data_IF_182735253250
#
_entry.id   IF_182735253250
#
_cell.length_a   1.000
_cell.length_b   1.000
_cell.length_c   1.000
_cell.angle_alpha   90.00
_cell.angle_beta   90.00
_cell.angle_gamma   90.00
#
_symmetry.space_group_name_H-M   'P 1'
#
loop_
_entity.id
_entity.type
_entity.pdbx_description
1 polymer ?
#
# COMPACT_ATOMS: atom_id res chain seq x y z
N UNK A 1 -5.91 -55.71 -25.49
CA UNK A 1 -6.63 -54.86 -24.64
C UNK A 1 -5.61 -53.82 -24.71
N UNK A 2 -5.31 -52.90 -25.17
CA UNK A 2 -4.44 -52.06 -25.05
C UNK A 2 -5.09 -50.55 -24.42
N UNK A 3 -4.46 -49.80 -23.18
CA UNK A 3 -5.17 -48.96 -22.48
C UNK A 3 -5.21 -47.69 -22.90
N UNK A 4 -6.04 -46.66 -23.06
CA UNK A 4 -5.76 -45.57 -23.85
C UNK A 4 -4.92 -44.68 -22.96
N UNK A 5 -4.35 -43.66 -23.46
CA UNK A 5 -3.34 -42.64 -22.97
C UNK A 5 -4.15 -41.19 -22.63
N UNK A 6 -4.58 -40.81 -21.42
CA UNK A 6 -4.97 -39.57 -21.23
C UNK A 6 -3.95 -38.45 -22.17
N UNK A 7 -4.79 -37.43 -22.68
CA UNK A 7 -3.85 -36.38 -23.31
C UNK A 7 -4.32 -35.62 -22.10
N UNK A 8 -2.93 -34.82 -21.12
CA UNK A 8 -3.34 -33.57 -20.94
C UNK A 8 -3.33 -32.50 -21.93
N UNK A 9 -4.20 -31.53 -20.60
CA UNK A 9 -4.55 -29.88 -21.52
C UNK A 9 -2.94 -29.59 -21.79
N UNK A 10 -3.30 -28.81 -23.31
CA UNK A 10 -2.36 -28.04 -23.54
C UNK A 10 -2.15 -26.16 -22.55
N UNK A 11 -1.02 -26.49 -21.68
CA UNK A 11 -1.16 -24.98 -20.55
C UNK A 11 -1.15 -23.95 -21.74
N UNK A 12 -2.12 -23.16 -21.80
CA UNK A 12 -1.83 -21.81 -23.02
C UNK A 12 -0.51 -21.01 -22.18
N UNK A 13 0.47 -20.47 -22.92
CA UNK A 13 1.40 -19.71 -22.63
C UNK A 13 0.67 -17.95 -22.76
N UNK A 14 1.21 -17.87 -21.13
CA UNK A 14 0.99 -16.01 -20.69
C UNK A 14 1.30 -15.59 -21.79
N UNK A 15 -0.32 -14.46 -22.46
CA UNK A 15 -0.08 -13.79 -23.53
C UNK A 15 0.70 -12.54 -22.78
N UNK A 16 2.01 -12.42 -23.69
CA UNK A 16 2.85 -11.24 -23.29
C UNK A 16 2.26 -9.94 -23.68
N UNK A 17 2.53 -8.75 -22.63
CA UNK A 17 2.14 -7.88 -22.75
C UNK A 17 2.67 -6.72 -23.33
N UNK A 18 1.91 -5.88 -24.39
CA UNK A 18 2.74 -5.17 -25.07
C UNK A 18 3.86 -3.84 -24.17
N UNK A 19 4.70 -3.68 -24.36
CA UNK A 19 5.80 -2.88 -23.69
C UNK A 19 5.16 -1.11 -23.43
N UNK A 20 4.99 -0.97 -22.16
CA UNK A 20 4.38 0.88 -21.61
C UNK A 20 5.46 1.49 -22.16
N UNK A 21 5.46 2.67 -23.24
CA UNK A 21 6.27 3.04 -24.02
C UNK A 21 6.93 4.38 -23.47
N UNK A 22 6.85 4.74 -21.88
CA UNK A 22 7.39 5.47 -21.16
C UNK A 22 8.38 4.81 -20.23
N UNK A 23 9.66 5.33 -20.45
CA UNK A 23 10.53 4.84 -19.23
C UNK A 23 9.89 5.28 -17.94
N UNK A 24 9.86 3.78 -16.99
CA UNK A 24 9.07 4.14 -15.84
C UNK A 24 10.52 4.38 -14.96
N UNK A 25 9.92 5.37 -13.71
CA UNK A 25 11.53 5.51 -12.79
C UNK A 25 11.84 4.18 -12.28
N UNK A 26 13.30 4.43 -12.37
CA UNK A 26 14.18 3.03 -11.65
C UNK A 26 13.12 2.49 -10.61
N UNK A 27 12.62 3.14 -9.44
CA UNK A 27 11.83 2.47 -8.73
C UNK A 27 10.65 1.56 -9.24
N UNK A 28 9.81 1.98 -10.02
CA UNK A 28 8.98 1.70 -11.23
C UNK A 28 8.99 0.20 -11.68
N UNK A 29 10.02 0.48 -12.21
CA UNK A 29 11.22 -1.04 -12.99
C UNK A 29 11.26 -1.93 -12.12
N UNK A 30 11.99 -1.63 -11.31
CA UNK A 30 12.74 -2.21 -10.29
C UNK A 30 11.23 -3.34 -9.38
N UNK A 31 10.19 -2.19 -9.81
CA UNK A 31 8.76 -3.07 -8.55
C UNK A 31 8.42 -4.16 -10.13
N UNK A 32 8.09 -3.75 -10.83
CA UNK A 32 7.67 -4.71 -12.12
C UNK A 32 9.05 -6.04 -12.22
N UNK A 33 9.74 -6.01 -12.06
CA UNK A 33 11.02 -7.00 -11.94
C UNK A 33 11.03 -7.76 -10.34
N UNK A 34 10.14 -6.93 -9.39
CA UNK A 34 10.31 -7.77 -8.29
C UNK A 34 9.08 -8.82 -8.66
N UNK A 35 7.89 -8.29 -8.93
CA UNK A 35 6.35 -9.23 -9.03
C UNK A 35 6.73 -9.94 -10.14
N UNK A 36 7.77 -10.34 -11.12
CA UNK A 36 8.09 -11.03 -11.39
C UNK A 36 8.89 -12.47 -11.11
N UNK A 37 9.69 -11.88 -10.31
CA UNK A 37 11.28 -12.58 -10.32
C UNK A 37 11.40 -13.12 -8.94
N UNK A 38 10.39 -12.14 -8.22
CA UNK A 38 10.46 -12.78 -6.57
C UNK A 38 9.27 -13.61 -6.34
N UNK A 39 9.74 -15.01 -5.22
CA UNK A 39 8.64 -15.61 -4.94
C UNK A 39 7.56 -14.89 -3.70
N UNK A 40 6.38 -15.59 -4.24
CA UNK A 40 4.75 -14.82 -3.92
C UNK A 40 5.18 -14.67 -2.17
N UNK A 41 5.39 -15.84 -1.64
CA UNK A 41 5.36 -16.09 -0.15
C UNK A 41 6.73 -15.50 0.35
N UNK A 42 7.15 -13.93 0.31
CA UNK A 42 7.92 -13.80 1.35
C UNK A 42 7.85 -13.05 2.24
N UNK A 43 8.40 -13.40 3.29
CA UNK A 43 8.41 -12.88 4.65
C UNK A 43 8.33 -11.49 4.99
N UNK A 44 8.47 -10.61 4.13
CA UNK A 44 8.85 -9.41 4.24
C UNK A 44 8.13 -8.52 3.56
N UNK A 45 7.88 -7.13 3.83
CA UNK A 45 7.25 -5.98 2.85
C UNK A 45 7.98 -5.90 1.82
N UNK A 46 7.99 -5.72 1.04
CA UNK A 46 8.88 -5.38 -0.43
C UNK A 46 8.46 -3.65 -0.60
N UNK A 47 9.17 -2.96 -0.85
CA UNK A 47 9.18 -1.81 -1.69
C UNK A 47 10.24 -1.27 -2.36
N UNK A 48 10.31 -0.19 -3.32
CA UNK A 48 11.24 -0.07 -3.87
C UNK A 48 11.29 1.71 -3.93
N UNK A 49 13.00 2.29 -4.14
CA UNK A 49 13.59 3.17 -4.03
C UNK A 49 13.83 4.19 -5.11
N UNK A 50 14.10 5.31 -5.18
CA UNK A 50 14.43 5.97 -6.56
C UNK A 50 15.56 5.50 -7.13
N UNK A 51 16.48 5.06 -6.65
CA UNK A 51 17.73 4.40 -7.41
C UNK A 51 16.97 2.87 -7.87
N UNK A 52 16.23 2.24 -7.42
CA UNK A 52 15.91 1.25 -8.10
C UNK A 52 15.78 -0.04 -7.37
N UNK A 53 16.04 -0.08 -6.14
CA UNK A 53 16.86 -0.69 -4.83
C UNK A 53 15.62 -1.51 -4.20
N UNK A 54 15.27 -2.81 -3.95
CA UNK A 54 14.44 -2.98 -3.42
C UNK A 54 14.50 -2.95 -1.75
N UNK A 55 13.73 -2.61 -0.88
CA UNK A 55 13.44 -2.14 0.61
C UNK A 55 12.19 -3.07 1.17
N UNK A 56 13.71 -3.96 1.88
CA UNK A 56 12.70 -5.17 2.54
C UNK A 56 12.27 -4.90 4.45
N UNK A 57 11.03 -4.71 4.76
CA UNK A 57 11.00 -4.54 5.65
C UNK A 57 10.51 -5.58 6.69
N UNK A 58 11.03 -6.30 7.02
CA UNK A 58 10.31 -7.20 8.63
C UNK A 58 9.12 -6.80 9.16
N UNK A 59 7.61 -7.87 9.20
CA UNK A 59 6.54 -7.52 9.73
C UNK A 59 6.72 -7.88 10.92
N UNK A 60 5.82 -7.56 12.19
CA UNK A 60 6.11 -8.34 13.53
C UNK A 60 4.32 -8.74 13.37
N UNK A 61 3.51 -9.28 14.31
CA UNK A 61 2.26 -10.31 14.47
C UNK A 61 1.55 -8.53 14.61
N UNK A 62 2.25 -7.78 15.90
CA UNK A 62 1.11 -6.83 15.70
C UNK A 62 0.98 -5.84 14.42
N UNK A 63 1.57 -5.88 13.61
CA UNK A 63 1.13 -5.20 12.15
C UNK A 63 -0.25 -5.69 12.27
N UNK A 64 0.01 -6.92 11.93
CA UNK A 64 -1.23 -7.87 11.32
C UNK A 64 -2.44 -7.44 12.28
N UNK A 65 -2.20 -7.43 13.52
CA UNK A 65 -3.92 -7.25 14.69
C UNK A 65 -3.69 -5.80 14.25
N UNK A 66 -3.23 -4.73 14.16
CA UNK A 66 -3.45 -3.51 14.19
C UNK A 66 -3.80 -3.18 12.61
N UNK A 67 -3.48 -3.72 11.67
CA UNK A 67 -4.08 -3.62 10.48
C UNK A 67 -5.92 -4.19 9.96
N UNK A 68 -5.58 -5.22 10.72
CA UNK A 68 -7.17 -5.64 11.14
C UNK A 68 -8.40 -4.84 11.61
N UNK A 69 -7.58 -3.92 12.83
CA UNK A 69 -8.40 -3.28 13.47
C UNK A 69 -8.69 -1.90 12.97
N UNK A 70 -7.90 -1.45 12.23
CA UNK A 70 -7.97 -0.37 11.58
C UNK A 70 -8.81 -0.65 10.26
N UNK A 71 -8.64 -1.81 9.81
CA UNK A 71 -9.45 -1.95 8.65
C UNK A 71 -11.27 -1.59 9.14
N UNK A 72 -11.29 -2.48 10.33
CA UNK A 72 -12.88 -2.76 10.27
C UNK A 72 -13.42 -1.00 11.16
N UNK A 73 -12.08 -0.35 11.62
CA UNK A 73 -12.72 0.79 12.08
C UNK A 73 -13.23 2.01 10.96
N UNK A 74 -12.06 1.81 9.97
CA UNK A 74 -12.23 2.39 8.58
C UNK A 74 -13.60 2.43 7.74
N UNK A 75 -13.93 1.09 8.42
CA UNK A 75 -15.45 0.51 7.66
C UNK A 75 -16.59 0.54 8.55
N UNK A 76 -16.38 1.36 9.73
CA UNK A 76 -17.77 1.16 10.50
C UNK A 76 -17.81 3.28 10.47
N UNK A 77 -18.79 3.41 11.37
CA UNK A 77 -19.48 4.91 11.77
C UNK A 77 -18.00 5.76 12.34
N UNK A 78 -16.79 5.28 12.64
CA UNK A 78 -15.96 6.33 13.12
C UNK A 78 -15.30 6.33 11.99
N UNK A 79 -15.21 5.79 10.75
CA UNK A 79 -14.09 5.85 9.42
C UNK A 79 -14.43 6.89 8.72
N UNK A 80 -14.07 7.44 7.78
CA UNK A 80 -14.92 8.39 6.74
C UNK A 80 -16.30 8.30 6.32
N UNK A 81 -17.09 9.25 5.95
CA UNK A 81 -18.44 9.70 6.05
C UNK A 81 -18.80 9.21 4.29
N UNK A 82 -17.78 9.51 3.65
CA UNK A 82 -17.74 9.12 1.84
C UNK A 82 -17.48 7.64 1.78
N UNK A 83 -18.54 7.19 0.35
CA UNK A 83 -18.18 6.07 0.48
C UNK A 83 -16.66 5.46 -0.14
N UNK A 84 -16.12 4.52 0.29
CA UNK A 84 -14.75 4.07 -0.23
C UNK A 84 -14.43 2.47 0.58
N UNK A 85 -13.30 2.01 0.35
CA UNK A 85 -12.45 0.82 1.26
C UNK A 85 -11.85 0.86 1.73
N UNK A 86 -11.07 0.23 2.87
CA UNK A 86 -10.06 -0.23 3.64
C UNK A 86 -9.08 -1.54 2.47
N UNK A 87 -8.21 -1.54 3.25
CA UNK A 87 -7.11 -2.53 2.13
C UNK A 87 -5.96 -2.00 3.06
N UNK A 88 -5.40 -3.59 3.11
CA UNK A 88 -3.74 -3.73 4.23
C UNK A 88 -3.03 -3.46 2.22
N UNK A 89 -1.39 -3.03 2.85
CA UNK A 89 -0.64 -3.68 1.28
C UNK A 89 -0.61 -2.99 0.16
N UNK A 90 -1.23 -1.60 0.12
CA UNK A 90 -2.00 -1.26 -1.13
C UNK A 90 -0.71 -0.51 -1.99
N UNK A 91 0.16 -0.93 -2.91
CA UNK A 91 1.02 -0.43 -3.45
C UNK A 91 0.52 0.48 -4.35
N UNK A 92 1.55 1.90 -3.83
CA UNK A 92 1.49 2.97 -5.04
C UNK A 92 2.54 3.35 -5.48
N UNK A 93 2.74 3.90 -6.71
CA UNK A 93 3.41 4.55 -7.53
C UNK A 93 4.21 5.89 -6.27
N UNK A 94 4.97 6.58 -6.14
CA UNK A 94 5.78 7.86 -6.01
C UNK A 94 6.61 8.41 -6.75
N UNK A 95 7.15 9.55 -6.71
CA UNK A 95 8.56 10.07 -6.78
C UNK A 95 9.93 9.45 -7.16
N UNK A 96 9.62 8.70 -5.62
CA UNK A 96 11.07 7.91 -5.13
C UNK A 96 10.46 6.42 -5.42
N UNK A 97 10.36 5.91 -6.15
CA UNK A 97 9.69 4.25 -6.18
C UNK A 97 8.50 4.47 -5.60
N UNK A 98 8.34 3.06 -6.10
CA UNK A 98 6.81 1.94 -5.07
C UNK A 98 6.87 2.03 -3.32
N UNK A 99 5.72 2.40 -2.62
CA UNK A 99 5.56 1.87 -1.54
C UNK A 99 4.25 1.26 -1.11
N UNK A 100 4.43 1.00 0.26
CA UNK A 100 3.55 -0.19 0.65
C UNK A 100 2.80 0.42 1.91
N UNK A 101 2.14 1.18 1.80
CA UNK A 101 1.24 1.66 3.26
C UNK A 101 0.67 0.26 4.15
N UNK A 102 0.72 0.45 5.39
CA UNK A 102 0.38 -0.73 5.81
C UNK A 102 -0.90 -1.13 5.64
N UNK A 103 -1.91 0.20 6.07
CA UNK A 103 -3.64 0.21 5.75
C UNK A 103 -3.68 1.37 4.73
N UNK A 104 -4.74 1.50 3.84
CA UNK A 104 -5.11 2.44 3.34
C UNK A 104 -6.59 3.05 3.53
N UNK A 105 -7.53 3.73 3.12
CA UNK A 105 -8.80 3.78 2.85
C UNK A 105 -8.88 4.75 1.80
N UNK A 106 -9.67 4.45 0.83
CA UNK A 106 -9.68 4.85 -0.80
C UNK A 106 -11.02 4.71 -0.78
N UNK A 107 -11.55 6.72 -1.86
CA UNK A 107 -12.87 6.74 -1.92
C UNK A 107 -13.41 5.96 -3.11
N UNK A 108 -14.57 5.79 -3.21
CA UNK A 108 -14.62 5.11 -4.80
C UNK A 108 -14.57 5.93 -5.58
N UNK A 109 -14.60 7.11 -6.16
CA UNK A 109 -14.44 8.09 -6.92
C UNK A 109 -12.98 7.80 -7.17
N UNK A 110 -11.84 7.66 -6.23
CA UNK A 110 -10.30 7.55 -6.91
C UNK A 110 -10.19 6.32 -6.68
N UNK A 111 -11.03 4.98 -6.35
CA UNK A 111 -10.80 3.77 -6.96
C UNK A 111 -10.84 3.38 -7.97
N UNK A 112 -12.30 3.99 -8.87
CA UNK A 112 -12.10 4.48 -10.44
C UNK A 112 -11.44 4.40 -11.22
N UNK A 113 -10.21 5.53 -10.74
CA UNK A 113 -9.04 6.16 -11.47
C UNK A 113 -8.07 4.95 -11.59
N UNK A 114 -8.19 4.11 -11.12
CA UNK A 114 -7.22 2.66 -10.66
C UNK A 114 -7.18 1.47 -12.20
N UNK A 115 -6.45 1.74 -12.64
CA UNK A 115 -6.40 0.35 -13.91
C UNK A 115 -6.42 -0.93 -13.20
N UNK A 116 -7.51 -1.74 -14.03
CA UNK A 116 -7.83 -3.24 -13.08
C UNK A 116 -6.60 -4.10 -13.35
N UNK A 117 -5.51 -3.62 -14.40
CA UNK A 117 -3.97 -4.36 -14.59
C UNK A 117 -2.97 -3.98 -13.97
N UNK A 118 -3.50 -2.58 -13.28
CA UNK A 118 -2.33 -2.33 -12.33
C UNK A 118 -1.31 -2.65 -11.38
N UNK A 119 -0.12 -2.85 -11.59
CA UNK A 119 0.75 -3.84 -10.28
C UNK A 119 1.00 -2.94 -9.47
N UNK A 120 0.70 -1.47 -9.90
CA UNK A 120 0.92 -0.74 -8.03
C UNK A 120 -0.41 0.79 -8.57
N UNK A 121 -1.04 1.66 -7.87
CA UNK A 121 -1.79 2.23 -7.83
C UNK A 121 -1.24 3.76 -8.56
N UNK A 122 -1.85 4.27 -9.45
CA UNK A 122 -0.64 5.36 -10.30
C UNK A 122 -1.38 6.72 -9.24
N UNK A 123 -2.64 6.60 -8.32
CA UNK A 123 -3.47 7.25 -7.57
C UNK A 123 -3.01 7.01 -6.16
N UNK A 124 -2.63 8.46 -5.34
CA UNK A 124 -2.46 7.80 -3.84
C UNK A 124 -3.70 7.60 -2.81
N UNK A 125 -3.85 6.82 -2.14
CA UNK A 125 -5.56 6.55 -1.52
C UNK A 125 -5.68 7.95 -0.69
N UNK A 126 -6.65 8.72 -0.20
CA UNK A 126 -6.93 9.63 0.46
C UNK A 126 -6.21 9.50 1.52
N UNK A 127 -6.17 8.21 2.45
CA UNK A 127 -5.97 8.41 3.92
C UNK A 127 -4.54 7.17 3.50
N UNK A 128 -3.65 6.83 3.88
CA UNK A 128 -2.06 6.11 3.55
C UNK A 128 -1.57 6.20 5.19
N UNK A 129 -1.93 4.46 5.97
CA UNK A 129 -1.40 4.48 7.23
C UNK A 129 -0.62 3.58 6.89
N UNK A 130 0.70 4.06 8.19
CA UNK A 130 1.88 3.57 8.50
C UNK A 130 2.17 3.04 9.56
N UNK A 131 2.25 1.76 10.57
CA UNK A 131 2.58 1.61 11.96
C UNK A 131 3.94 1.50 11.92
N UNK A 132 4.32 2.32 12.93
CA UNK A 132 6.05 2.11 13.52
C UNK A 132 6.55 0.91 14.10
N UNK A 133 7.79 0.33 13.32
CA UNK A 133 8.24 -0.62 13.98
C UNK A 133 9.25 -0.37 14.53
N UNK A 134 10.11 -0.89 14.96
CA UNK A 134 11.51 -0.93 16.17
C UNK A 134 12.92 -0.28 15.11
N UNK A 135 12.53 -0.88 13.78
CA UNK A 135 13.75 0.09 12.91
C UNK A 135 13.39 1.78 12.39
N UNK A 136 12.08 2.13 12.11
CA UNK A 136 11.57 2.88 11.72
C UNK A 136 11.83 4.26 12.41
N UNK A 137 12.50 5.42 11.76
CA UNK A 137 13.07 6.33 11.99
C UNK A 137 12.50 7.26 12.09
N UNK A 138 12.00 8.42 12.79
CA UNK A 138 11.14 9.93 12.51
C UNK A 138 11.47 10.64 10.86
N UNK A 139 12.55 10.30 10.50
CA UNK A 139 13.17 10.95 8.89
C UNK A 139 12.25 10.28 8.39
N UNK A 140 12.13 8.79 8.43
CA UNK A 140 11.62 7.45 7.15
C UNK A 140 10.26 8.05 7.39
N UNK A 141 9.74 8.31 8.65
CA UNK A 141 8.16 8.09 8.48
C UNK A 141 7.95 9.91 7.78
N UNK A 142 8.68 11.10 7.84
CA UNK A 142 8.82 12.13 7.37
C UNK A 142 8.96 11.89 6.11
N UNK A 143 9.64 11.35 5.18
CA UNK A 143 10.12 11.11 3.59
C UNK A 143 8.57 9.87 3.08
N UNK A 144 8.30 8.93 4.06
CA UNK A 144 7.31 8.49 3.69
C UNK A 144 5.76 9.59 3.59
N UNK A 145 6.05 10.30 4.49
CA UNK A 145 4.75 11.39 4.29
C UNK A 145 4.67 11.79 3.14
N UNK A 146 5.37 12.78 3.00
CA UNK A 146 5.58 13.28 1.85
C UNK A 146 5.34 13.28 0.60
N UNK A 147 6.29 11.78 0.29
CA UNK A 147 6.01 11.28 -0.73
C UNK A 147 4.11 11.04 -1.02
N UNK A 148 3.42 10.12 -0.03
CA UNK A 148 2.07 9.87 -0.06
C UNK A 148 1.75 11.75 -0.24
N UNK A 149 1.80 12.88 0.22
CA UNK A 149 1.22 14.09 -0.15
C UNK A 149 1.61 14.53 -1.14
N UNK A 150 2.80 14.33 -1.95
CA UNK A 150 3.43 14.64 -3.58
C UNK A 150 2.52 14.03 -4.40
N UNK A 151 1.69 12.65 -3.74
CA UNK A 151 1.36 11.57 -4.82
C UNK A 151 -0.45 11.54 -4.58
N UNK A 152 -0.93 12.71 -3.65
CA UNK A 152 -2.20 13.75 -3.41
C UNK A 152 -2.87 12.86 -2.07
N UNK A 153 -2.00 11.63 -1.52
CA UNK A 153 -2.75 11.44 -0.19
C UNK A 153 -3.44 13.02 0.90
N UNK A 154 -4.85 12.68 1.35
CA UNK A 154 -5.17 14.08 2.20
C UNK A 154 -5.01 13.94 3.35
N UNK A 155 -4.58 12.87 3.79
CA UNK A 155 -4.27 12.43 5.22
C UNK A 155 -2.77 11.47 5.48
N UNK A 156 -2.19 11.26 6.22
CA UNK A 156 -1.15 9.92 6.50
C UNK A 156 -1.20 9.81 8.16
N UNK A 157 -1.39 8.99 8.23
CA UNK A 157 -2.00 8.31 10.21
C UNK A 157 -0.27 7.45 10.01
N UNK A 158 0.21 8.08 11.23
CA UNK A 158 1.07 7.13 12.03
C UNK A 158 0.88 6.29 13.23
N UNK A 159 0.75 5.27 13.21
CA UNK A 159 0.27 4.22 14.54
C UNK A 159 1.63 3.36 15.41
N UNK A 160 1.51 4.36 16.31
CA UNK A 160 2.72 3.76 17.32
C UNK A 160 2.48 2.74 18.08
N UNK A 161 3.67 2.05 18.36
CA UNK A 161 3.62 0.72 19.32
C UNK A 161 2.44 0.85 19.90
N UNK A 162 2.18 1.28 20.75
CA UNK A 162 1.03 1.20 21.93
C UNK A 162 -0.26 1.31 21.20
N UNK A 163 -0.69 2.04 19.93
CA UNK A 163 -1.76 1.71 18.96
C UNK A 163 -2.40 3.24 19.20
N UNK A 164 -1.36 4.39 19.68
CA UNK A 164 -1.42 5.78 19.52
C UNK A 164 -1.59 5.72 17.90
N UNK A 165 -2.19 6.49 17.59
CA UNK A 165 -2.26 7.40 16.49
C UNK A 165 -2.10 9.08 16.35
N UNK A 166 -1.32 9.43 14.91
CA UNK A 166 -1.02 10.75 14.99
C UNK A 166 -1.20 10.83 13.48
N UNK A 167 -1.96 12.03 13.31
CA UNK A 167 -2.90 12.34 12.42
C UNK A 167 -2.00 13.86 11.25
N UNK A 168 -1.89 13.49 10.36
CA UNK A 168 -1.04 14.10 9.12
C UNK A 168 -1.58 14.88 8.24
N UNK A 169 -2.20 15.81 7.62
CA UNK A 169 -2.31 16.45 6.41
C UNK A 169 -1.36 17.29 5.64
N UNK A 170 -0.66 18.34 4.82
CA UNK A 170 -0.41 18.74 4.11
C UNK A 170 0.25 19.82 4.46
N UNK A 171 -0.18 20.28 6.16
CA UNK A 171 -0.25 21.99 6.95
C UNK A 171 0.92 21.21 7.61
N UNK A 172 0.44 19.77 7.93
CA UNK A 172 1.24 19.38 9.28
C UNK A 172 0.44 18.59 10.33
N UNK A 173 0.47 17.84 11.30
CA UNK A 173 0.45 17.27 12.56
C UNK A 173 -1.43 18.24 13.02
N UNK A 174 -2.55 16.98 13.32
CA UNK A 174 -3.42 16.98 13.58
C UNK A 174 -4.11 16.80 14.70
N UNK A 175 -4.73 17.16 15.36
CA UNK A 175 -5.20 16.56 16.91
C UNK A 175 -6.29 15.23 16.52
N UNK A 176 -6.81 15.74 15.25
CA UNK A 176 -7.82 14.26 14.73
C UNK A 176 -8.18 14.30 13.32
N UNK A 177 -8.42 13.91 12.53
CA UNK A 177 -8.37 13.51 11.05
C UNK A 177 -9.88 14.71 10.45
N UNK A 178 -9.76 15.28 9.39
CA UNK A 178 -10.60 15.68 8.70
C UNK A 178 -11.24 14.78 8.22
N UNK A 179 -11.03 13.84 7.70
CA UNK A 179 -12.18 12.48 7.14
C UNK A 179 -12.62 11.97 7.58
N UNK A 180 -12.14 11.51 9.13
CA UNK A 180 -12.59 10.37 9.63
C UNK A 180 -12.77 11.25 11.42
N UNK A 181 -14.08 12.59 11.73
CA UNK A 181 -13.54 13.28 12.71
C UNK A 181 -13.89 12.86 13.97
N UNK A 182 -14.28 11.45 13.84
CA UNK A 182 -14.65 10.41 15.45
C UNK A 182 -13.87 9.14 15.53
N UNK A 183 -12.89 9.37 14.42
CA UNK A 183 -11.80 7.76 14.47
C UNK A 183 -10.85 8.07 15.89
N UNK A 184 -10.82 6.86 16.30
CA UNK A 184 -10.44 6.75 17.86
C UNK A 184 -8.25 7.15 17.63
N UNK A 185 -8.16 7.94 18.93
CA UNK A 185 -6.78 8.61 18.62
C UNK A 185 -5.80 7.10 19.28
N UNK A 186 -6.51 5.91 19.58
CA UNK A 186 -5.83 5.06 20.15
C UNK A 186 -6.71 3.79 19.85
N UNK A 187 -6.04 2.68 19.57
CA UNK A 187 -6.77 1.12 19.09
C UNK A 187 -6.67 0.51 19.89
N UNK A 188 -6.07 0.14 21.23
CA UNK A 188 -5.82 -0.82 22.05
C UNK A 188 -5.69 0.10 22.99
#
# INVERSE_FOLDING_TARGET
>A
METPVKSQPLRERPRERPPSNSPQAPGGEAWTRALRDLPEDLPYKVETNARGQLVLTRHKIYHSDFQGVLIRLLASEEGPAAGGHASPEYAVHTAEGVKVPDVIWISTERARQIPSDAEASPVVPEICIEVLSDSNTEAEMEAKRRLFFEGGAEEVWIVGRGGELRFFDPAGEREQSALAPTFPERIV
#
